data_IF_792919114676
#
_entry.id   IF_792919114676
#
_cell.length_a   1.000
_cell.length_b   1.000
_cell.length_c   1.000
_cell.angle_alpha   90.00
_cell.angle_beta   90.00
_cell.angle_gamma   90.00
#
_symmetry.space_group_name_H-M   'P 1'
#
loop_
_entity.id
_entity.type
_entity.pdbx_description
1 polymer ?
#
# COMPACT_ATOMS: atom_id res chain seq x y z
N UNK A 1 -51.23 -36.19 -31.23
CA UNK A 1 -50.12 -35.99 -30.85
C UNK A 1 -48.88 -35.74 -32.19
N UNK A 2 -48.16 -34.92 -32.60
CA UNK A 2 -47.43 -34.56 -33.41
C UNK A 2 -46.72 -35.61 -33.77
N UNK A 3 -46.08 -35.95 -34.40
CA UNK A 3 -44.47 -36.41 -35.11
C UNK A 3 -44.28 -35.27 -35.82
N UNK A 4 -42.89 -34.79 -35.97
CA UNK A 4 -42.08 -33.97 -36.84
C UNK A 4 -41.69 -34.86 -38.39
N UNK A 5 -41.50 -34.57 -39.10
CA UNK A 5 -41.35 -35.67 -40.73
C UNK A 5 -40.00 -36.11 -40.92
N UNK A 6 -39.39 -36.59 -41.26
CA UNK A 6 -38.08 -36.94 -41.70
C UNK A 6 -37.51 -36.41 -42.85
N UNK A 7 -36.70 -36.12 -42.62
CA UNK A 7 -36.09 -35.59 -44.35
C UNK A 7 -35.20 -36.55 -44.69
N UNK A 8 -35.47 -36.65 -46.29
CA UNK A 8 -34.34 -37.44 -46.80
C UNK A 8 -33.69 -36.77 -48.11
N UNK A 9 -32.21 -36.64 -47.97
CA UNK A 9 -31.08 -35.98 -49.24
C UNK A 9 -29.62 -36.28 -48.73
N UNK A 10 -29.10 -37.72 -49.96
CA UNK A 10 -27.88 -37.30 -49.62
C UNK A 10 -27.28 -36.59 -50.19
N UNK A 11 -25.87 -35.81 -50.22
CA UNK A 11 -24.81 -35.11 -50.94
C UNK A 11 -23.71 -35.37 -50.77
N UNK A 12 -23.22 -35.61 -51.79
CA UNK A 12 -21.68 -35.82 -51.69
C UNK A 12 -20.82 -34.49 -51.65
N UNK A 13 -19.97 -34.82 -50.73
CA UNK A 13 -18.85 -33.44 -50.46
C UNK A 13 -17.79 -33.61 -52.07
N UNK A 14 -17.00 -33.04 -52.94
CA UNK A 14 -16.51 -32.78 -54.08
C UNK A 14 -15.02 -32.70 -53.06
N UNK A 15 -13.82 -33.18 -54.03
CA UNK A 15 -12.69 -33.40 -53.17
C UNK A 15 -11.53 -31.79 -53.92
N UNK A 16 -11.31 -31.18 -52.88
CA UNK A 16 -10.17 -30.02 -53.34
C UNK A 16 -9.67 -30.33 -54.63
N UNK A 17 -9.95 -29.19 -55.20
CA UNK A 17 -8.84 -28.60 -56.65
C UNK A 17 -7.77 -28.82 -56.53
N UNK A 18 -6.32 -28.90 -56.93
CA UNK A 18 -5.20 -28.54 -57.00
C UNK A 18 -4.78 -27.62 -57.79
N UNK A 19 -4.22 -26.57 -57.54
CA UNK A 19 -3.58 -25.24 -58.49
C UNK A 19 -2.48 -25.70 -58.77
N UNK A 20 -2.12 -25.45 -60.23
CA UNK A 20 -0.51 -25.34 -60.67
C UNK A 20 0.15 -24.46 -60.35
N UNK A 21 1.87 -24.34 -60.09
CA UNK A 21 2.21 -23.23 -59.65
C UNK A 21 2.69 -21.59 -60.32
N UNK A 22 2.88 -20.88 -60.15
CA UNK A 22 3.18 -19.70 -60.48
C UNK A 22 3.51 -18.35 -59.79
N UNK A 23 5.10 -18.27 -59.64
CA UNK A 23 5.84 -17.08 -58.81
C UNK A 23 5.96 -16.86 -57.31
N UNK A 24 7.26 -17.15 -57.06
CA UNK A 24 7.52 -17.00 -55.76
C UNK A 24 7.59 -14.98 -55.87
N UNK A 25 6.90 -14.63 -54.40
CA UNK A 25 6.65 -13.30 -54.18
C UNK A 25 7.97 -12.68 -54.19
N UNK A 26 7.93 -11.08 -54.65
CA UNK A 26 9.28 -10.26 -54.51
C UNK A 26 9.71 -10.25 -53.42
N UNK A 27 11.00 -10.41 -52.82
CA UNK A 27 11.77 -10.01 -51.98
C UNK A 27 11.45 -8.68 -51.99
N UNK A 28 11.28 -8.11 -50.65
CA UNK A 28 11.43 -6.39 -50.08
C UNK A 28 12.62 -6.10 -49.74
N UNK A 29 13.31 -5.66 -50.17
CA UNK A 29 14.60 -5.02 -49.59
C UNK A 29 14.23 -4.55 -47.91
N UNK A 30 14.69 -5.49 -47.29
CA UNK A 30 15.13 -5.33 -45.76
C UNK A 30 15.86 -4.43 -45.75
N UNK A 31 15.39 -2.82 -44.36
CA UNK A 31 16.18 -2.35 -44.51
C UNK A 31 17.47 -2.57 -43.85
N UNK A 32 18.79 -1.73 -44.58
CA UNK A 32 20.07 -2.14 -44.31
C UNK A 32 20.44 -1.67 -42.84
N UNK A 33 20.68 -1.86 -42.11
CA UNK A 33 21.65 -1.59 -40.69
C UNK A 33 22.57 -0.73 -40.95
N UNK A 34 22.55 0.18 -41.08
CA UNK A 34 24.36 1.00 -41.02
C UNK A 34 24.84 0.58 -39.66
N UNK A 35 25.99 0.41 -40.01
CA UNK A 35 26.55 0.30 -38.62
C UNK A 35 27.23 1.72 -38.06
N UNK A 36 26.69 1.70 -36.11
CA UNK A 36 27.28 2.57 -35.66
C UNK A 36 28.67 2.80 -35.51
N UNK A 37 29.25 3.93 -34.59
CA UNK A 37 30.60 3.86 -34.59
C UNK A 37 30.40 3.16 -32.88
N UNK A 38 31.40 2.74 -32.58
CA UNK A 38 31.99 2.18 -30.74
C UNK A 38 31.59 3.34 -30.18
N UNK A 39 30.68 3.14 -29.05
CA UNK A 39 30.64 3.65 -28.37
C UNK A 39 32.50 3.92 -27.17
N UNK A 40 32.75 4.15 -26.11
CA UNK A 40 34.10 4.45 -25.41
C UNK A 40 33.91 4.02 -24.04
N UNK A 41 34.54 2.61 -24.21
CA UNK A 41 34.31 1.82 -22.37
C UNK A 41 34.43 2.96 -21.32
N UNK A 42 33.51 2.89 -20.45
CA UNK A 42 34.20 3.47 -19.22
C UNK A 42 34.61 2.05 -18.33
N UNK A 43 36.10 2.37 -17.69
CA UNK A 43 36.51 1.70 -16.80
C UNK A 43 35.51 1.16 -15.56
N UNK A 44 35.48 -0.18 -15.41
CA UNK A 44 35.02 -0.78 -14.25
C UNK A 44 36.31 -0.73 -13.14
N UNK A 45 36.01 -0.55 -11.60
CA UNK A 45 36.19 -0.41 -10.77
C UNK A 45 36.72 -1.70 -10.59
N UNK A 46 38.35 -1.95 -9.98
CA UNK A 46 39.14 -2.66 -9.97
C UNK A 46 39.36 -3.33 -8.14
N UNK A 47 38.27 -4.57 -8.11
CA UNK A 47 38.64 -5.28 -6.86
C UNK A 47 40.03 -6.00 -6.70
N UNK A 48 40.98 -5.55 -5.93
CA UNK A 48 42.41 -5.76 -5.69
C UNK A 48 42.20 -7.41 -4.81
N UNK A 49 42.72 -8.65 -5.30
CA UNK A 49 44.09 -9.28 -4.73
C UNK A 49 43.64 -9.70 -3.34
N UNK A 50 43.56 -11.14 -3.38
CA UNK A 50 43.89 -12.36 -2.33
C UNK A 50 45.54 -12.32 -2.35
N UNK A 51 46.08 -12.86 -1.21
CA UNK A 51 46.33 -14.09 -0.83
C UNK A 51 46.61 -14.49 0.82
N UNK A 52 45.92 -15.15 1.29
CA UNK A 52 46.80 -16.34 2.12
C UNK A 52 46.43 -16.34 3.67
N UNK A 53 45.94 -17.54 3.51
CA UNK A 53 46.05 -18.82 5.00
C UNK A 53 45.77 -18.21 6.32
N UNK A 54 45.08 -18.98 7.03
CA UNK A 54 45.25 -19.63 8.17
C UNK A 54 44.64 -20.17 8.94
N UNK A 55 44.47 -21.95 9.70
CA UNK A 55 43.30 -22.81 9.80
C UNK A 55 43.51 -22.14 11.69
N UNK A 56 42.78 -22.19 12.48
CA UNK A 56 42.34 -23.32 13.40
C UNK A 56 42.24 -22.30 14.34
N UNK A 57 41.43 -22.94 15.88
CA UNK A 57 41.38 -22.44 16.84
C UNK A 57 40.28 -22.00 17.78
N UNK A 58 39.87 -22.44 18.67
CA UNK A 58 38.85 -22.61 19.92
C UNK A 58 39.06 -21.19 20.79
N UNK A 59 37.76 -20.77 22.13
CA UNK A 59 38.44 -19.57 22.34
C UNK A 59 38.77 -19.79 23.86
N UNK A 60 39.23 -18.35 23.86
CA UNK A 60 39.78 -18.08 25.39
C UNK A 60 39.31 -16.83 25.88
N UNK A 61 39.04 -16.67 27.14
CA UNK A 61 38.70 -15.55 28.04
C UNK A 61 40.08 -14.61 27.89
N UNK A 62 40.27 -13.33 28.41
CA UNK A 62 40.41 -12.64 28.78
C UNK A 62 40.72 -10.77 29.19
N UNK A 63 39.65 -10.41 30.45
CA UNK A 63 40.27 -9.24 31.29
C UNK A 63 40.64 -8.61 30.88
N UNK A 64 40.42 -7.14 31.19
CA UNK A 64 40.37 -5.73 31.48
C UNK A 64 41.62 -5.15 31.90
N UNK A 65 42.08 -3.71 32.25
CA UNK A 65 42.40 -3.04 33.23
C UNK A 65 41.45 -1.99 33.91
N UNK A 66 41.71 -1.87 35.01
CA UNK A 66 40.56 -0.82 36.30
C UNK A 66 41.34 0.52 35.90
N UNK A 67 40.84 1.42 36.87
CA UNK A 67 40.73 2.24 37.49
C UNK A 67 39.46 2.40 38.06
N UNK A 68 39.20 2.98 39.52
CA UNK A 68 40.17 2.71 40.74
C UNK A 68 39.03 3.55 41.93
N UNK A 69 39.10 3.33 43.17
CA UNK A 69 38.74 3.82 44.61
C UNK A 69 37.25 3.41 45.00
N UNK A 70 37.71 2.75 46.28
CA UNK A 70 37.99 3.01 47.38
C UNK A 70 36.54 3.17 48.21
N UNK A 71 37.13 2.67 49.53
CA UNK A 71 37.43 2.03 50.94
C UNK A 71 36.22 0.59 51.56
N UNK A 72 36.84 -0.49 51.71
CA UNK A 72 37.78 -0.41 52.99
C UNK A 72 36.32 -1.04 53.70
N UNK A 73 35.98 -1.97 54.22
CA UNK A 73 36.80 -3.00 55.07
C UNK A 73 36.96 -3.23 56.79
N UNK A 74 36.17 -4.36 57.81
CA UNK A 74 36.69 -5.48 57.70
C UNK A 74 35.78 -6.10 59.04
N UNK A 75 35.17 -7.17 58.94
CA UNK A 75 35.01 -7.99 59.94
C UNK A 75 36.25 -8.38 61.14
N UNK A 76 36.07 -9.39 62.24
CA UNK A 76 34.75 -10.16 62.54
C UNK A 76 34.98 -10.07 64.30
N UNK A 77 34.13 -10.84 64.91
CA UNK A 77 34.32 -11.97 66.03
C UNK A 77 33.05 -12.57 67.06
N UNK A 78 32.75 -13.48 66.85
CA UNK A 78 31.84 -14.64 67.91
C UNK A 78 32.40 -14.15 69.08
N UNK A 79 31.93 -14.89 70.65
CA UNK A 79 31.09 -16.58 70.98
C UNK A 79 29.89 -16.00 71.99
N UNK A 80 28.87 -16.71 72.10
CA UNK A 80 28.69 -17.02 73.55
C UNK A 80 26.92 -16.50 73.96
N UNK A 81 26.41 -16.91 74.76
CA UNK A 81 25.21 -16.61 75.23
C UNK A 81 24.89 -17.19 76.58
N UNK A 82 23.88 -16.63 77.40
CA UNK A 82 23.63 -16.80 78.61
C UNK A 82 22.53 -16.41 78.73
N UNK A 83 20.97 -17.33 79.93
CA UNK A 83 19.69 -16.54 80.60
C UNK A 83 20.03 -15.52 81.22
N UNK A 84 19.06 -15.03 81.38
CA UNK A 84 19.06 -14.19 82.79
C UNK A 84 17.20 -13.95 82.95
N UNK A 85 16.48 -14.41 83.34
CA UNK A 85 14.97 -14.60 84.13
C UNK A 85 15.05 -13.72 85.12
N UNK A 86 13.80 -12.37 85.17
CA UNK A 86 13.65 -11.56 86.48
C UNK A 86 12.16 -11.14 85.87
N UNK A 87 10.91 -11.14 86.19
CA UNK A 87 10.04 -10.79 86.76
C UNK A 87 9.79 -9.90 88.10
N UNK A 88 9.17 -9.26 88.75
CA UNK A 88 8.00 -9.04 88.81
C UNK A 88 7.44 -6.55 89.02
N UNK A 89 6.62 -6.27 88.47
CA UNK A 89 5.55 -5.63 88.85
C UNK A 89 5.59 -4.07 89.43
N UNK A 90 4.96 -3.12 88.64
CA UNK A 90 4.46 -1.76 88.99
C UNK A 90 3.65 -1.28 87.78
N UNK A 91 2.62 -1.18 87.99
CA UNK A 91 1.73 -0.19 86.95
C UNK A 91 1.76 1.60 87.16
N UNK A 92 1.59 2.55 86.64
CA UNK A 92 0.15 2.93 85.57
C UNK A 92 0.75 3.79 84.73
N UNK A 93 -0.41 3.73 83.29
CA UNK A 93 -0.79 5.04 82.97
C UNK A 93 -0.61 5.06 81.48
N UNK A 94 -1.63 5.04 81.14
CA UNK A 94 -1.50 6.41 79.30
C UNK A 94 -0.51 5.17 77.23
N UNK A 95 -2.03 4.81 77.07
CA UNK A 95 -1.46 4.63 75.46
C UNK A 95 -0.96 5.57 74.75
N UNK A 96 -0.04 5.83 74.29
CA UNK A 96 0.10 7.01 73.08
C UNK A 96 -0.32 6.96 71.95
N UNK A 97 -0.76 8.13 71.39
CA UNK A 97 -1.26 8.22 70.17
C UNK A 97 -0.99 7.70 69.02
N UNK A 98 -2.08 6.62 68.35
CA UNK A 98 -1.73 5.73 67.02
C UNK A 98 -1.75 6.75 65.82
N UNK A 99 -0.21 6.91 65.52
CA UNK A 99 0.03 7.58 64.32
C UNK A 99 -0.67 7.38 63.01
N UNK A 100 -1.75 7.44 62.23
CA UNK A 100 -2.74 7.47 61.10
C UNK A 100 -1.92 7.15 60.10
N UNK A 101 -1.72 5.70 59.32
CA UNK A 101 -0.68 5.18 58.19
C UNK A 101 -1.49 5.78 56.99
N UNK A 102 -0.92 6.57 56.04
CA UNK A 102 -1.49 6.59 55.11
C UNK A 102 -1.58 5.44 53.76
N UNK A 103 -0.52 4.69 54.50
CA UNK A 103 -0.30 3.16 53.34
C UNK A 103 -1.96 2.73 52.79
N UNK A 104 -2.80 2.85 53.60
CA UNK A 104 -4.07 2.27 52.70
C UNK A 104 -4.57 3.20 51.95
N UNK A 105 -4.38 4.37 52.17
CA UNK A 105 -4.64 5.10 50.77
C UNK A 105 -3.28 5.29 49.74
N UNK A 106 -2.34 5.06 49.89
CA UNK A 106 -1.49 5.58 48.76
C UNK A 106 -1.71 3.77 48.12
N UNK A 107 -2.17 2.81 48.68
CA UNK A 107 -2.53 1.16 48.15
C UNK A 107 -3.48 1.74 47.62
N UNK A 108 -4.48 2.00 47.34
CA UNK A 108 -5.57 2.15 47.07
C UNK A 108 -5.65 3.10 45.82
N UNK A 109 -4.77 4.19 46.28
CA UNK A 109 -4.89 5.39 44.57
C UNK A 109 -3.57 4.31 43.77
N UNK A 110 -2.64 3.53 44.20
CA UNK A 110 -2.42 2.70 43.24
C UNK A 110 -2.97 1.88 42.51
N UNK A 111 -3.75 1.06 43.35
CA UNK A 111 -4.99 0.05 42.63
C UNK A 111 -5.58 0.44 41.62
N UNK A 112 -6.47 2.44 42.31
CA UNK A 112 -7.41 2.86 41.51
C UNK A 112 -6.62 3.42 39.85
N UNK A 113 -5.15 3.68 39.91
CA UNK A 113 -4.79 3.95 39.05
C UNK A 113 -4.26 3.26 37.60
N UNK A 114 -4.01 1.94 39.01
CA UNK A 114 -3.61 0.85 37.70
C UNK A 114 -5.14 0.21 37.01
N UNK A 115 -6.07 0.58 37.59
CA UNK A 115 -7.37 0.14 37.21
C UNK A 115 -7.65 0.90 35.87
N UNK A 116 -7.63 2.10 36.54
CA UNK A 116 -8.36 3.50 35.25
C UNK A 116 -6.74 3.23 34.36
N UNK A 117 -5.96 2.59 34.59
CA UNK A 117 -4.50 2.35 33.13
C UNK A 117 -5.30 1.37 32.63
N UNK A 118 -5.32 -0.10 33.52
CA UNK A 118 -5.75 -1.39 32.56
C UNK A 118 -7.33 -1.18 31.80
N UNK A 119 -8.04 -0.39 32.20
CA UNK A 119 -9.28 -0.75 31.68
C UNK A 119 -9.97 0.86 30.87
N UNK A 120 -9.29 2.07 31.39
CA UNK A 120 -8.92 3.38 30.25
C UNK A 120 -7.93 3.12 29.04
N UNK A 121 -6.78 2.08 29.56
CA UNK A 121 -6.42 1.68 27.98
C UNK A 121 -6.89 0.62 27.17
N UNK A 122 -7.79 -0.21 27.80
CA UNK A 122 -8.35 -1.10 27.08
C UNK A 122 -9.06 -0.12 26.08
N UNK A 123 -9.97 0.50 27.14
CA UNK A 123 -11.26 1.07 26.02
C UNK A 123 -10.42 1.76 25.02
N UNK A 124 -9.80 2.83 25.09
CA UNK A 124 -9.04 3.18 23.82
C UNK A 124 -7.75 2.71 23.18
N UNK A 125 -7.79 1.55 23.17
CA UNK A 125 -6.86 0.36 22.30
C UNK A 125 -8.74 -0.42 22.00
N UNK A 126 -9.68 -0.32 22.42
CA UNK A 126 -11.10 -1.16 21.78
C UNK A 126 -11.62 -0.29 20.92
N UNK A 127 -11.72 0.98 21.16
CA UNK A 127 -12.04 1.59 20.27
C UNK A 127 -11.23 2.38 18.80
N UNK A 128 -9.89 1.85 18.96
CA UNK A 128 -8.77 2.52 17.78
C UNK A 128 -9.00 1.09 17.30
N UNK A 129 -8.89 -0.10 17.45
CA UNK A 129 -8.92 -1.10 17.35
C UNK A 129 -10.59 -1.48 16.71
N UNK A 130 -11.41 -0.79 16.60
CA UNK A 130 -12.77 -1.16 16.53
C UNK A 130 -12.97 -0.34 14.90
N UNK A 131 -12.12 0.80 15.01
CA UNK A 131 -12.05 1.18 14.39
C UNK A 131 -10.80 1.03 12.87
N UNK A 132 -10.34 0.79 13.03
CA UNK A 132 -9.27 -0.15 12.56
C UNK A 132 -9.58 -1.35 11.40
N UNK A 133 -10.74 -2.48 12.66
CA UNK A 133 -11.17 -3.40 12.09
C UNK A 133 -12.35 -3.12 10.98
N UNK A 134 -13.35 -2.03 11.30
CA UNK A 134 -14.28 -1.64 10.58
C UNK A 134 -13.93 -0.55 9.21
N UNK A 135 -12.27 -0.06 9.34
CA UNK A 135 -12.08 -0.17 8.10
C UNK A 135 -11.92 -0.98 7.12
N UNK A 136 -11.01 -1.93 7.59
CA UNK A 136 -10.65 -3.14 6.91
C UNK A 136 -11.72 -3.77 6.51
N UNK A 137 -13.02 -4.25 7.09
CA UNK A 137 -14.18 -5.13 6.46
C UNK A 137 -15.26 -4.04 5.98
N UNK A 138 -14.43 -2.64 5.84
CA UNK A 138 -15.71 -1.61 4.75
C UNK A 138 -14.40 -1.66 3.49
N UNK A 139 -13.27 -1.87 3.38
CA UNK A 139 -12.38 -2.02 2.33
C UNK A 139 -12.41 -3.71 1.36
N UNK A 140 -12.81 -4.15 2.50
CA UNK A 140 -12.90 -5.82 1.32
C UNK A 140 -14.48 -5.66 0.92
N UNK A 141 -15.23 -4.83 0.86
CA UNK A 141 -16.34 -4.62 0.39
C UNK A 141 -16.42 -3.55 -0.67
N UNK A 142 -14.94 -2.61 -0.72
CA UNK A 142 -15.22 -2.14 -1.55
C UNK A 142 -15.71 -2.33 -2.94
N UNK A 143 -15.33 -1.73 -3.89
CA UNK A 143 -15.49 -2.20 -5.26
C UNK A 143 -15.48 -1.03 -6.29
N UNK A 144 -14.87 -1.64 -7.50
CA UNK A 144 -14.28 -0.33 -8.54
C UNK A 144 -15.33 -1.06 -10.04
N UNK A 145 -16.28 0.28 -10.66
CA UNK A 145 -16.72 -0.33 -11.61
C UNK A 145 -16.53 0.82 -12.67
N UNK A 146 -16.39 0.36 -13.81
CA UNK A 146 -16.42 1.01 -14.97
C UNK A 146 -18.19 1.87 -15.62
N UNK A 147 -18.52 2.76 -15.03
CA UNK A 147 -19.48 3.43 -15.08
C UNK A 147 -20.23 3.29 -16.94
N UNK A 148 -21.66 3.33 -16.94
CA UNK A 148 -22.29 3.51 -18.26
C UNK A 148 -21.72 5.09 -18.64
N UNK A 149 -22.30 5.82 -17.90
CA UNK A 149 -21.31 7.29 -18.01
C UNK A 149 -20.91 7.79 -16.43
N UNK A 150 -19.58 8.64 -16.89
CA UNK A 150 -18.99 9.19 -16.02
C UNK A 150 -19.36 10.80 -15.96
N UNK A 151 -19.64 11.54 -14.69
CA UNK A 151 -19.38 13.35 -14.67
C UNK A 151 -20.38 13.47 -16.32
N UNK A 152 -21.50 12.46 -16.36
CA UNK A 152 -22.13 12.86 -17.40
C UNK A 152 -21.68 12.67 -18.97
N UNK A 153 -21.08 11.99 -19.02
CA UNK A 153 -20.28 11.75 -20.56
C UNK A 153 -20.66 10.56 -20.61
N UNK A 154 -20.89 9.98 -21.80
CA UNK A 154 -21.15 8.44 -22.37
C UNK A 154 -19.45 7.55 -22.14
N UNK A 155 -19.87 6.51 -21.71
CA UNK A 155 -18.81 5.61 -21.88
C UNK A 155 -18.10 5.19 -23.55
N UNK A 156 -17.33 5.58 -24.00
CA UNK A 156 -16.44 5.54 -25.30
C UNK A 156 -15.86 4.04 -25.81
N UNK A 157 -16.76 3.52 -26.90
CA UNK A 157 -16.32 2.60 -27.73
C UNK A 157 -15.80 2.05 -28.57
N UNK A 158 -14.81 3.20 -28.97
CA UNK A 158 -13.70 3.44 -30.12
C UNK A 158 -12.89 2.04 -30.02
N UNK A 159 -12.28 1.35 -30.37
CA UNK A 159 -11.70 0.40 -30.50
C UNK A 159 -10.26 0.52 -29.73
N UNK A 160 -9.54 1.49 -30.37
CA UNK A 160 -8.32 2.00 -30.48
C UNK A 160 -8.22 2.56 -28.48
N UNK A 161 -9.09 3.46 -28.09
CA UNK A 161 -9.13 3.66 -26.66
C UNK A 161 -9.71 2.47 -25.76
N UNK A 162 -10.89 1.51 -26.43
CA UNK A 162 -11.11 0.63 -25.38
C UNK A 162 -9.49 0.30 -25.56
N UNK A 163 -8.41 -0.77 -26.63
CA UNK A 163 -7.58 -1.33 -26.16
C UNK A 163 -6.42 -0.24 -25.64
N UNK A 164 -6.35 0.70 -25.65
CA UNK A 164 -5.79 1.42 -24.88
C UNK A 164 -5.89 1.45 -23.04
N UNK A 165 -7.46 1.60 -22.92
CA UNK A 165 -7.44 1.31 -21.46
C UNK A 165 -7.65 -0.12 -20.81
N UNK A 166 -7.52 -1.09 -21.49
CA UNK A 166 -6.88 -2.48 -21.02
C UNK A 166 -5.86 -2.74 -21.02
N UNK A 167 -4.75 -2.16 -21.81
CA UNK A 167 -3.02 -2.03 -21.86
C UNK A 167 -3.28 -1.81 -20.21
N UNK A 168 -3.95 -0.41 -19.99
CA UNK A 168 -3.33 0.24 -18.98
C UNK A 168 -4.00 -0.69 -17.43
N UNK A 169 -5.02 -1.22 -17.51
CA UNK A 169 -5.98 -2.07 -16.61
C UNK A 169 -4.34 -3.26 -16.30
N UNK A 170 -4.37 -3.59 -17.68
CA UNK A 170 -3.28 -4.90 -17.39
C UNK A 170 -2.00 -4.59 -16.42
N UNK A 171 -1.48 -3.26 -16.64
CA UNK A 171 -0.21 -2.72 -15.57
C UNK A 171 -0.55 -2.67 -14.84
N UNK A 172 -1.69 -1.64 -14.31
CA UNK A 172 -2.44 -1.70 -13.19
C UNK A 172 -2.40 -2.72 -12.09
N UNK A 173 -2.42 -3.58 -12.42
CA UNK A 173 -3.03 -5.30 -12.18
C UNK A 173 -1.43 -6.11 -11.93
N UNK A 174 -0.46 -5.86 -12.04
CA UNK A 174 0.91 -6.03 -12.16
C UNK A 174 1.45 -5.49 -10.65
N UNK A 175 0.46 -3.48 -10.86
CA UNK A 175 1.51 -2.90 -9.35
C UNK A 175 0.24 -3.65 -8.25
N UNK A 176 -1.20 -4.03 -8.78
CA UNK A 176 -1.81 -4.73 -7.41
C UNK A 176 -2.68 -5.85 -7.97
N UNK A 177 -1.84 -7.13 -7.66
CA UNK A 177 -1.73 -8.41 -7.55
C UNK A 177 -3.19 -9.06 -6.69
N UNK A 178 -3.66 -8.61 -6.10
CA UNK A 178 -4.55 -8.56 -5.30
C UNK A 178 -5.93 -8.29 -5.42
N UNK A 179 -5.98 -7.15 -6.66
CA UNK A 179 -7.05 -6.67 -7.02
C UNK A 179 -8.57 -7.26 -6.84
N UNK A 180 -9.50 -7.57 -6.37
CA UNK A 180 -10.91 -7.89 -6.54
C UNK A 180 -11.22 -7.02 -7.09
N UNK A 181 -11.67 -6.40 -7.84
CA UNK A 181 -12.03 -5.59 -8.85
C UNK A 181 -11.23 -4.55 -9.58
N UNK A 182 -11.36 -4.42 -10.65
CA UNK A 182 -11.02 -3.49 -11.86
C UNK A 182 -11.57 -2.57 -12.95
N UNK A 183 -11.53 -1.25 -12.68
CA UNK A 183 -12.56 -0.44 -13.82
C UNK A 183 -11.46 0.30 -14.60
N UNK A 184 -11.86 0.43 -15.70
CA UNK A 184 -10.49 1.31 -16.74
C UNK A 184 -11.81 1.52 -18.05
N UNK A 185 -11.34 2.49 -18.73
CA UNK A 185 -12.79 3.36 -19.83
C UNK A 185 -12.05 4.75 -20.08
N UNK A 186 -12.25 5.22 -21.47
CA UNK A 186 -13.03 6.40 -21.91
C UNK A 186 -14.32 6.48 -21.88
N UNK A 187 -14.33 7.82 -21.29
CA UNK A 187 -15.58 8.72 -21.21
C UNK A 187 -15.48 10.03 -21.98
N UNK A 188 -16.64 10.53 -22.90
CA UNK A 188 -16.61 11.27 -23.41
C UNK A 188 -16.78 11.42 -25.29
N UNK A 189 -16.09 12.51 -25.87
CA UNK A 189 -15.74 12.47 -27.10
C UNK A 189 -14.19 13.50 -27.26
N UNK A 190 -13.60 12.71 -28.40
CA UNK A 190 -12.45 12.99 -28.34
C UNK A 190 -12.04 13.98 -29.60
N UNK A 191 -13.15 14.03 -30.19
CA UNK A 191 -13.34 15.35 -31.64
C UNK A 191 -13.68 16.57 -30.53
N UNK A 192 -14.68 16.54 -29.83
CA UNK A 192 -14.97 17.61 -29.16
C UNK A 192 -13.91 18.12 -27.80
N UNK A 193 -12.42 17.21 -27.79
CA UNK A 193 -11.71 18.18 -27.08
C UNK A 193 -12.39 17.81 -25.57
N UNK A 194 -13.49 16.71 -25.06
CA UNK A 194 -13.96 16.49 -24.48
C UNK A 194 -13.53 14.32 -23.69
N UNK A 195 -12.60 14.32 -23.20
CA UNK A 195 -12.27 12.86 -22.95
C UNK A 195 -11.78 12.72 -22.16
N UNK A 196 -11.95 11.87 -20.54
CA UNK A 196 -12.03 11.39 -19.91
C UNK A 196 -11.23 9.86 -19.44
N UNK A 197 -10.16 9.71 -19.23
CA UNK A 197 -9.92 8.13 -18.71
C UNK A 197 -10.04 7.99 -17.67
N UNK A 198 -10.42 6.58 -17.15
CA UNK A 198 -10.29 6.36 -15.55
C UNK A 198 -8.96 4.92 -15.57
N UNK A 199 -8.43 4.51 -14.50
CA UNK A 199 -8.44 3.01 -14.39
C UNK A 199 -8.32 3.05 -13.13
N UNK A 200 -8.85 2.05 -12.23
CA UNK A 200 -8.77 2.24 -10.69
C UNK A 200 -8.53 0.36 -10.27
N UNK A 201 -8.60 0.30 -8.97
CA UNK A 201 -8.03 -1.13 -8.63
C UNK A 201 -9.34 -1.30 -7.23
N UNK A 202 -9.59 -2.11 -7.20
CA UNK A 202 -10.18 -2.02 -5.34
C UNK A 202 -9.34 -3.38 -4.70
N UNK A 203 -8.81 -3.60 -3.72
CA UNK A 203 -8.31 -4.76 -2.86
C UNK A 203 -8.06 -3.89 -1.92
N UNK A 204 -7.75 -4.46 -0.46
CA UNK A 204 -7.46 -4.78 0.95
C UNK A 204 -6.20 -3.69 0.86
N UNK A 205 -5.28 -2.61 0.99
CA UNK A 205 -4.61 -2.13 1.19
C UNK A 205 -4.01 -1.63 2.60
N UNK A 206 -2.89 -2.30 2.68
CA UNK A 206 -2.47 -1.94 3.90
C UNK A 206 -1.28 -0.43 4.22
N UNK A 207 -1.08 -0.13 2.83
CA UNK A 207 -0.19 1.21 3.20
C UNK A 207 -1.05 2.21 1.68
N UNK A 208 -2.15 2.56 1.61
CA UNK A 208 -2.58 3.32 0.60
C UNK A 208 -1.82 4.63 0.47
N UNK A 209 -1.50 5.11 1.84
CA UNK A 209 -0.37 6.32 1.40
C UNK A 209 0.46 6.03 0.69
N UNK A 210 1.23 5.18 0.76
CA UNK A 210 2.50 4.59 0.11
C UNK A 210 2.45 4.25 -1.38
N UNK A 211 1.12 3.43 -1.67
CA UNK A 211 0.07 3.33 -3.27
C UNK A 211 0.44 4.42 -3.86
N UNK A 212 -0.06 5.78 -2.96
CA UNK A 212 -0.73 6.86 -3.87
C UNK A 212 0.95 7.61 -4.17
N UNK A 213 1.77 7.72 -3.19
CA UNK A 213 3.09 8.04 -3.39
C UNK A 213 3.84 7.46 -4.52
N UNK A 214 3.93 6.26 -4.65
CA UNK A 214 3.97 5.49 -5.99
C UNK A 214 3.15 6.07 -7.11
N UNK A 215 2.27 5.74 -7.28
CA UNK A 215 1.14 6.39 -8.08
C UNK A 215 1.69 7.41 -9.17
N UNK A 216 1.88 8.40 -8.13
CA UNK A 216 1.70 9.98 -8.27
C UNK A 216 3.64 9.91 -8.84
N UNK A 217 4.49 9.48 -8.75
CA UNK A 217 5.97 8.93 -9.11
C UNK A 217 6.03 8.86 -10.14
N UNK A 218 5.08 7.41 -10.57
CA UNK A 218 5.08 6.90 -12.02
C UNK A 218 4.75 7.82 -12.98
N UNK A 219 2.99 7.95 -12.18
CA UNK A 219 2.52 9.28 -13.54
C UNK A 219 3.53 10.96 -13.49
N UNK A 220 4.23 11.22 -12.55
CA UNK A 220 5.24 12.27 -12.70
C UNK A 220 6.03 11.90 -14.00
N UNK A 221 6.44 10.70 -14.25
CA UNK A 221 7.39 10.27 -15.31
C UNK A 221 6.83 10.38 -16.61
N UNK A 222 5.68 9.87 -16.57
CA UNK A 222 4.88 8.89 -18.05
C UNK A 222 4.34 10.30 -18.63
N UNK A 223 3.50 11.23 -17.46
CA UNK A 223 2.79 12.33 -17.95
C UNK A 223 3.45 13.78 -18.24
N UNK A 224 4.77 13.85 -17.64
CA UNK A 224 5.30 14.53 -17.57
C UNK A 224 4.64 16.17 -16.04
N UNK A 225 4.05 15.08 -15.61
CA UNK A 225 3.67 15.88 -14.26
C UNK A 225 4.44 16.71 -13.62
N UNK A 226 4.71 17.70 -13.37
CA UNK A 226 5.82 18.05 -12.34
C UNK A 226 5.14 18.59 -11.05
N UNK A 227 4.23 18.17 -10.42
CA UNK A 227 3.55 18.79 -9.35
C UNK A 227 1.80 18.13 -9.00
N UNK A 228 2.51 17.39 -7.93
CA UNK A 228 1.12 16.84 -7.33
C UNK A 228 0.41 17.57 -5.88
N UNK A 229 -0.46 18.16 -6.12
CA UNK A 229 -0.94 18.85 -5.10
C UNK A 229 -2.09 17.83 -4.22
N UNK A 230 -2.00 18.28 -3.06
CA UNK A 230 -3.48 17.04 -2.28
C UNK A 230 -4.49 18.51 -2.39
N UNK A 231 -5.67 17.26 -2.60
CA UNK A 231 -7.10 17.78 -2.71
C UNK A 231 -7.88 16.89 -1.68
N UNK A 232 -8.90 17.54 -1.70
CA UNK A 232 -10.07 16.98 -0.89
C UNK A 232 -9.99 15.74 -1.73
N UNK A 233 -10.60 14.59 -0.45
CA UNK A 233 -10.96 13.10 -1.19
C UNK A 233 -12.43 12.63 -1.07
N UNK A 234 -12.68 13.84 -0.81
CA UNK A 234 -14.25 13.39 -0.96
C UNK A 234 -14.87 12.80 0.33
N UNK A 235 -16.30 12.12 0.39
CA UNK A 235 -16.69 11.32 1.42
C UNK A 235 -16.51 10.17 1.67
N UNK A 236 -15.69 9.71 0.50
CA UNK A 236 -15.12 7.89 0.30
C UNK A 236 -14.14 8.50 1.13
N UNK A 237 -13.27 9.41 1.76
CA UNK A 237 -12.02 9.62 2.57
C UNK A 237 -10.72 8.67 1.97
N UNK A 238 -9.85 8.86 2.55
CA UNK A 238 -8.29 8.47 2.21
C UNK A 238 -7.50 9.54 1.76
N UNK A 239 -6.82 10.04 0.78
CA UNK A 239 -5.58 10.66 0.06
C UNK A 239 -6.42 10.68 -1.36
N UNK A 240 -6.31 11.92 -1.32
CA UNK A 240 -6.04 12.15 -2.81
C UNK A 240 -5.12 13.49 -3.58
N UNK A 241 -4.74 13.34 -4.89
CA UNK A 241 -4.04 14.35 -5.24
C UNK A 241 -4.07 14.80 -6.44
N UNK A 242 -3.77 15.66 -7.25
CA UNK A 242 -4.01 16.27 -8.60
C UNK A 242 -2.58 17.02 -9.13
N UNK A 243 -2.86 16.66 -10.52
CA UNK A 243 -1.25 17.69 -11.21
C UNK A 243 -1.62 18.18 -12.42
N UNK A 244 -0.79 18.72 -12.83
CA UNK A 244 -1.21 19.24 -14.82
C UNK A 244 0.03 18.47 -15.15
N UNK A 245 -0.29 17.99 -16.49
CA UNK A 245 0.84 17.28 -17.14
C UNK A 245 0.26 17.08 -18.35
N UNK A 246 1.01 15.96 -19.30
CA UNK A 246 1.02 15.74 -21.22
C UNK A 246 0.95 14.30 -20.80
N UNK A 247 0.24 14.07 -22.14
CA UNK A 247 0.42 12.68 -22.80
C UNK A 247 0.40 12.95 -24.64
N UNK A 248 1.49 12.59 -25.04
CA UNK A 248 1.91 13.03 -26.69
C UNK A 248 1.92 14.29 -26.62
N UNK A 249 2.17 15.39 -25.87
CA UNK A 249 2.04 16.61 -26.21
C UNK A 249 0.14 17.36 -26.04
N UNK A 250 -0.50 16.66 -25.91
CA UNK A 250 -2.03 16.67 -25.45
C UNK A 250 -1.70 17.05 -23.66
N UNK A 251 -2.30 18.05 -23.45
CA UNK A 251 -2.36 18.71 -22.04
C UNK A 251 -3.27 17.68 -21.23
N UNK A 252 -3.32 17.13 -20.38
CA UNK A 252 -3.96 16.85 -19.33
C UNK A 252 -4.03 17.32 -18.07
N UNK A 253 -5.23 16.93 -17.10
CA UNK A 253 -5.04 16.81 -15.95
C UNK A 253 -5.01 15.57 -15.20
N UNK A 254 -4.69 15.54 -14.42
CA UNK A 254 -4.92 13.99 -13.80
C UNK A 254 -5.57 13.96 -12.10
N UNK A 255 -6.32 13.13 -11.09
CA UNK A 255 -6.50 13.26 -10.05
C UNK A 255 -5.90 11.74 -9.70
N UNK A 256 -5.70 11.43 -8.56
CA UNK A 256 -5.21 9.85 -8.28
C UNK A 256 -5.77 10.05 -6.84
N UNK A 257 -6.27 8.92 -6.16
CA UNK A 257 -6.62 8.68 -5.22
C UNK A 257 -6.48 7.25 -5.12
N UNK A 258 -6.34 7.13 -3.05
CA UNK A 258 -6.30 5.74 -2.16
C UNK A 258 -6.82 5.97 -0.87
N UNK A 259 -7.41 4.87 -0.83
CA UNK A 259 -7.80 4.40 0.60
C UNK A 259 -7.38 3.20 1.10
N UNK A 260 -8.18 2.51 1.95
CA UNK A 260 -7.91 1.41 2.25
C UNK A 260 -8.31 0.03 1.76
N UNK A 261 -9.47 0.57 0.50
CA UNK A 261 -10.23 -0.73 -0.28
C UNK A 261 -10.06 -0.55 -1.94
N UNK A 262 -9.21 1.05 -1.89
CA UNK A 262 -9.03 1.41 -3.66
C UNK A 262 -8.25 2.50 -4.21
N UNK A 263 -7.35 2.28 -5.07
CA UNK A 263 -6.51 3.31 -5.32
C UNK A 263 -6.98 3.35 -7.42
N UNK A 264 -7.10 4.10 -7.67
CA UNK A 264 -7.36 4.95 -8.98
C UNK A 264 -6.74 6.62 -9.38
N UNK A 265 -6.83 6.58 -10.48
CA UNK A 265 -6.87 7.73 -10.99
C UNK A 265 -7.90 7.94 -12.39
N UNK A 266 -8.22 9.49 -12.40
CA UNK A 266 -8.86 10.17 -13.60
C UNK A 266 -7.78 10.76 -14.14
N UNK A 267 -8.08 10.79 -15.78
CA UNK A 267 -7.26 11.58 -16.48
C UNK A 267 -7.80 12.41 -17.44
N UNK A 268 -7.78 13.66 -17.95
CA UNK A 268 -8.55 14.27 -18.31
C UNK A 268 -7.69 14.64 -19.48
N UNK A 269 -8.02 15.28 -20.67
CA UNK A 269 -7.53 15.20 -21.55
C UNK A 269 -7.74 16.50 -22.45
N UNK A 270 -7.13 17.48 -22.67
CA UNK A 270 -7.50 18.64 -23.89
C UNK A 270 -7.86 19.61 -22.33
N UNK A 271 -7.83 18.96 -21.15
CA UNK A 271 -8.44 20.17 -19.99
C UNK A 271 -7.16 20.35 -18.70
N UNK A 272 -7.46 21.40 -17.94
CA UNK A 272 -6.35 21.25 -16.71
C UNK A 272 -6.80 20.42 -15.79
N UNK A 273 -6.16 20.53 -15.03
CA UNK A 273 -6.55 19.57 -13.39
C UNK A 273 -7.31 20.25 -12.94
N UNK A 274 -7.66 22.03 -12.46
CA UNK A 274 -8.53 23.08 -12.11
C UNK A 274 -9.81 22.50 -12.43
N UNK A 275 -10.13 22.07 -13.96
CA UNK A 275 -11.45 21.43 -14.23
C UNK A 275 -11.75 20.18 -13.76
N UNK A 276 -10.62 19.41 -13.76
CA UNK A 276 -10.99 17.75 -13.15
C UNK A 276 -11.62 17.99 -11.87
N UNK A 277 -10.44 18.68 -11.24
CA UNK A 277 -10.51 18.81 -9.52
C UNK A 277 -12.08 19.46 -9.17
N UNK A 278 -12.97 19.76 -10.11
CA UNK A 278 -14.18 19.96 -9.65
C UNK A 278 -15.21 19.02 -9.61
N UNK A 279 -15.05 18.34 -11.04
CA UNK A 279 -15.51 17.23 -10.97
C UNK A 279 -15.25 15.97 -10.12
N UNK A 280 -14.02 15.47 -9.74
CA UNK A 280 -13.08 14.82 -8.93
C UNK A 280 -14.00 13.90 -8.26
N UNK A 281 -14.80 14.82 -6.89
CA UNK A 281 -15.41 13.90 -5.89
C UNK A 281 -16.43 12.86 -6.67
N UNK A 282 -17.06 13.44 -7.12
CA UNK A 282 -18.31 12.74 -8.21
C UNK A 282 -18.18 12.04 -8.95
N UNK A 283 -17.19 12.12 -10.08
CA UNK A 283 -16.39 11.29 -10.70
C UNK A 283 -16.41 9.97 -9.90
N UNK A 284 -15.10 9.77 -8.58
CA UNK A 284 -14.44 8.99 -8.01
C UNK A 284 -15.57 8.36 -7.47
N UNK A 285 -16.75 8.96 -7.08
CA UNK A 285 -18.34 8.19 -6.15
C UNK A 285 -19.35 7.31 -7.58
N UNK A 286 -18.84 7.80 -8.47
CA UNK A 286 -19.49 6.95 -9.16
C UNK A 286 -18.61 5.56 -9.79
N UNK A 287 -17.36 5.69 -9.95
CA UNK A 287 -16.38 4.52 -9.93
C UNK A 287 -16.03 3.80 -8.78
N UNK A 288 -16.03 4.65 -7.50
CA UNK A 288 -15.91 3.66 -6.21
C UNK A 288 -17.38 3.36 -5.52
N UNK A 289 -17.76 2.03 -5.62
CA UNK A 289 -18.70 1.85 -4.42
C UNK A 289 -18.84 1.33 -3.30
N UNK A 290 -19.13 1.78 -2.26
CA UNK A 290 -18.74 0.63 -0.99
C UNK A 290 -20.03 0.20 -1.15
N UNK A 291 -19.41 -1.35 -0.34
CA UNK A 291 -20.94 -1.95 0.28
C UNK A 291 -21.38 -2.08 1.25
#
# INVERSE_FOLDING_TARGET
>A
MSQPPSNPYPGSYPPPQQQPGGYPPPQQPGPQYGGYPSAPQQPSPQYGGQPGQQYGGYPTEQQAPQYGGGYGSEQPASPYGYLETGQPQGSPAGPPPKKKSNLGRILLITLAVVVVLCLGGAAVLWFAAKDEVGDVVDATKTRVAAPATLGGRAKVTDAELTSAADEMLAEMKKDVPDATSTAGGFYGNPAKKDLVMIAAASGVMANPKGELDTATKDLSTELAVKEFKTVEPGPLGGDARCGDGKADDVPVGVCVWADRGSLGMIITYFKSTADLQSEFVTMRGEIEQKG
#
